data_IF_781734401448
#
_entry.id   IF_781734401448
#
_cell.length_a   1.000
_cell.length_b   1.000
_cell.length_c   1.000
_cell.angle_alpha   90.00
_cell.angle_beta   90.00
_cell.angle_gamma   90.00
#
_symmetry.space_group_name_H-M   'P 1'
#
loop_
_entity.id
_entity.type
_entity.pdbx_description
1 polymer ?
#
# COMPACT_ATOMS: atom_id res chain seq x y z
N UNK A 1 0.30 45.15 16.86
CA UNK A 1 -0.79 46.02 16.06
C UNK A 1 -0.40 44.48 15.29
N UNK A 2 -1.60 44.08 14.91
CA UNK A 2 -1.61 42.88 13.80
C UNK A 2 -1.08 41.46 13.49
N UNK A 3 -1.10 40.40 13.76
CA UNK A 3 -2.67 39.56 14.21
C UNK A 3 -2.36 38.48 12.66
N UNK A 4 -3.42 37.50 12.99
CA UNK A 4 -3.26 36.17 12.31
C UNK A 4 -3.88 36.38 11.08
N UNK A 5 -3.38 35.31 10.10
CA UNK A 5 -4.20 34.44 9.12
C UNK A 5 -3.81 33.22 9.46
N UNK A 6 -5.08 32.13 9.24
CA UNK A 6 -4.75 31.15 9.06
C UNK A 6 -5.01 30.52 7.99
N UNK A 7 -4.15 29.28 7.28
CA UNK A 7 -4.06 28.59 6.16
C UNK A 7 -5.69 27.56 6.50
N UNK A 8 -6.86 27.86 6.39
CA UNK A 8 -7.43 26.99 5.38
C UNK A 8 -8.11 26.58 4.49
N UNK A 9 -8.23 25.40 3.90
CA UNK A 9 -8.75 24.71 2.94
C UNK A 9 -9.18 25.49 1.28
N UNK A 10 -8.36 24.99 0.37
CA UNK A 10 -9.02 24.51 -1.08
C UNK A 10 -8.45 23.59 -1.29
N UNK A 11 -9.24 22.31 -1.91
CA UNK A 11 -8.98 21.32 -2.73
C UNK A 11 -8.97 21.97 -4.44
N UNK A 12 -8.87 22.82 -5.16
CA UNK A 12 -9.87 22.64 -6.68
C UNK A 12 -8.75 23.30 -7.58
N UNK A 13 -7.74 22.89 -7.65
CA UNK A 13 -6.71 23.53 -8.49
C UNK A 13 -6.03 22.54 -9.12
N UNK A 14 -6.21 21.24 -8.93
CA UNK A 14 -6.13 19.63 -9.84
C UNK A 14 -6.72 18.75 -10.84
N UNK A 15 -7.81 20.06 -10.78
CA UNK A 15 -9.12 18.76 -11.92
C UNK A 15 -9.41 19.92 -13.39
N UNK A 16 -8.56 20.74 -13.98
CA UNK A 16 -8.34 21.31 -14.66
C UNK A 16 -7.58 20.99 -15.95
N UNK A 17 -7.20 19.70 -16.17
CA UNK A 17 -6.32 19.61 -17.42
C UNK A 17 -6.91 18.48 -18.09
N UNK A 18 -8.07 18.06 -18.14
CA UNK A 18 -8.35 17.12 -19.15
C UNK A 18 -9.70 17.18 -19.81
N UNK A 19 -9.97 18.39 -19.95
CA UNK A 19 -11.50 18.76 -20.69
C UNK A 19 -10.99 19.54 -22.12
N UNK A 20 -9.43 19.69 -22.81
CA UNK A 20 -9.05 19.76 -24.09
C UNK A 20 -9.17 18.81 -25.26
N UNK A 21 -9.70 18.07 -24.68
CA UNK A 21 -9.31 16.25 -25.85
C UNK A 21 -10.47 15.87 -26.69
N UNK A 22 -11.90 16.14 -26.35
CA UNK A 22 -12.96 15.97 -26.57
C UNK A 22 -13.54 16.90 -27.32
N UNK A 23 -13.77 16.74 -28.48
CA UNK A 23 -14.48 18.30 -29.59
C UNK A 23 -14.80 17.19 -30.59
N UNK A 24 -16.16 16.44 -30.32
CA UNK A 24 -16.55 16.34 -31.88
C UNK A 24 -16.52 17.05 -32.66
N UNK A 25 -16.17 16.66 -34.18
CA UNK A 25 -16.66 17.55 -35.17
C UNK A 25 -17.38 17.36 -35.98
N UNK A 26 -18.76 18.42 -35.06
CA UNK A 26 -19.89 18.17 -36.08
C UNK A 26 -20.22 19.41 -36.14
N UNK A 27 -19.44 20.48 -37.03
CA UNK A 27 -20.43 21.37 -38.11
C UNK A 27 -19.76 21.62 -39.03
N UNK A 28 -20.68 22.13 -40.10
CA UNK A 28 -20.69 22.64 -41.28
C UNK A 28 -19.93 21.70 -42.55
N UNK A 29 -20.90 21.52 -43.19
CA UNK A 29 -21.14 21.77 -45.02
C UNK A 29 -22.17 21.11 -45.47
N UNK A 30 -23.47 21.45 -45.80
CA UNK A 30 -23.63 22.28 -46.75
C UNK A 30 -24.13 21.73 -47.59
N UNK A 31 -25.27 21.59 -48.23
CA UNK A 31 -26.20 20.95 -49.21
C UNK A 31 -25.79 20.45 -50.64
N UNK A 32 -26.82 19.14 -50.90
CA UNK A 32 -27.56 19.26 -51.81
C UNK A 32 -28.61 18.07 -51.88
N UNK A 33 -29.44 18.29 -53.07
CA UNK A 33 -30.49 17.44 -53.33
C UNK A 33 -30.69 16.31 -54.06
N UNK A 34 -31.20 14.98 -53.22
CA UNK A 34 -32.33 14.55 -53.82
C UNK A 34 -32.41 12.93 -53.37
N UNK A 35 -33.73 13.11 -52.66
CA UNK A 35 -34.56 11.76 -53.78
C UNK A 35 -34.85 10.37 -52.38
N UNK A 36 -35.73 10.10 -52.21
CA UNK A 36 -36.43 8.52 -51.57
C UNK A 36 -36.28 8.30 -50.44
N UNK A 37 -37.60 7.84 -49.99
CA UNK A 37 -38.13 7.14 -49.38
C UNK A 37 -37.60 5.31 -49.14
N UNK A 38 -37.57 4.79 -48.33
CA UNK A 38 -36.71 3.39 -47.64
C UNK A 38 -37.00 3.10 -46.25
N UNK A 39 -38.83 3.32 -45.97
CA UNK A 39 -38.76 2.39 -44.93
C UNK A 39 -38.41 0.95 -44.73
N UNK A 40 -37.31 0.84 -43.60
CA UNK A 40 -36.65 -0.09 -43.44
C UNK A 40 -36.53 -0.39 -41.73
N UNK A 41 -36.68 -1.39 -41.22
CA UNK A 41 -36.95 -0.88 -39.85
C UNK A 41 -35.35 -1.80 -39.36
N UNK A 42 -34.55 -0.64 -38.93
CA UNK A 42 -33.36 -1.08 -38.17
C UNK A 42 -33.90 -1.04 -36.51
N UNK A 43 -33.95 -2.17 -36.18
CA UNK A 43 -34.28 -2.07 -34.83
C UNK A 43 -32.91 -1.43 -34.26
N UNK A 44 -32.57 -0.03 -33.90
CA UNK A 44 -32.33 0.24 -32.80
C UNK A 44 -31.97 -0.79 -31.49
N UNK A 45 -31.26 -1.74 -31.47
CA UNK A 45 -31.10 -2.37 -30.05
C UNK A 45 -30.56 -1.46 -29.07
N UNK A 46 -31.55 -1.77 -28.41
CA UNK A 46 -31.33 -0.28 -26.68
C UNK A 46 -30.19 -1.41 -25.95
N UNK A 47 -29.27 -1.00 -26.07
CA UNK A 47 -28.45 -1.90 -25.49
C UNK A 47 -28.63 -1.10 -24.34
N UNK A 48 -29.30 -1.90 -23.24
CA UNK A 48 -29.22 -1.23 -21.72
C UNK A 48 -28.05 -2.16 -21.44
N UNK A 49 -27.19 -1.34 -21.26
CA UNK A 49 -25.30 -1.54 -20.37
C UNK A 49 -26.16 -2.20 -19.30
N UNK A 50 -26.20 -2.95 -19.55
CA UNK A 50 -26.41 -4.30 -18.22
C UNK A 50 -24.70 -3.80 -17.14
N UNK A 51 -24.68 -3.03 -16.22
CA UNK A 51 -23.67 -2.70 -15.47
C UNK A 51 -22.64 -3.87 -15.15
N UNK A 52 -22.11 -4.08 -16.29
CA UNK A 52 -21.11 -5.42 -15.87
C UNK A 52 -20.17 -5.07 -15.14
N UNK A 53 -20.86 -5.79 -13.99
CA UNK A 53 -19.93 -5.69 -12.66
C UNK A 53 -18.64 -6.61 -13.13
N UNK A 54 -17.89 -6.11 -13.58
CA UNK A 54 -16.52 -6.96 -13.77
C UNK A 54 -16.33 -7.84 -12.55
N UNK A 55 -15.94 -9.31 -12.71
CA UNK A 55 -15.81 -9.84 -12.09
C UNK A 55 -14.88 -9.31 -10.96
N UNK A 56 -15.05 -9.59 -9.79
CA UNK A 56 -14.59 -9.53 -8.06
C UNK A 56 -12.85 -9.36 -8.30
N UNK A 57 -12.07 -8.08 -8.83
CA UNK A 57 -11.03 -7.93 -9.19
C UNK A 57 -10.28 -7.63 -7.83
N UNK A 58 -9.53 -9.04 -7.39
CA UNK A 58 -8.54 -9.31 -6.58
C UNK A 58 -7.11 -8.83 -6.32
N UNK A 59 -7.13 -7.77 -7.50
CA UNK A 59 -5.96 -7.54 -7.76
C UNK A 59 -5.32 -6.17 -6.72
N UNK A 60 -6.79 -5.59 -5.72
CA UNK A 60 -6.32 -4.46 -4.58
C UNK A 60 -6.11 -5.34 -3.73
N UNK A 61 -6.83 -6.75 -3.31
CA UNK A 61 -6.41 -7.37 -2.25
C UNK A 61 -5.12 -7.99 -2.31
N UNK A 62 -4.79 -8.90 -2.96
CA UNK A 62 -3.33 -9.29 -3.34
C UNK A 62 -2.26 -7.88 -3.37
N UNK A 63 -2.37 -6.75 -4.08
CA UNK A 63 -1.64 -5.67 -3.57
C UNK A 63 -1.35 -5.47 -2.20
N UNK A 64 -2.61 -5.23 -1.44
CA UNK A 64 -2.50 -4.72 0.29
C UNK A 64 -1.86 -5.67 1.11
N UNK A 65 -2.17 -7.17 0.56
CA UNK A 65 -1.37 -8.13 1.34
C UNK A 65 0.01 -8.27 1.17
N UNK A 66 1.03 -7.81 -0.04
CA UNK A 66 2.71 -7.30 -0.32
C UNK A 66 2.90 -6.14 0.86
N UNK A 67 2.29 -5.50 0.57
CA UNK A 67 2.28 -3.67 1.18
C UNK A 67 2.15 -4.31 3.00
N UNK A 68 1.38 -4.69 3.28
CA UNK A 68 0.55 -5.12 5.02
C UNK A 68 1.76 -5.80 5.12
N UNK A 69 2.19 -7.37 4.46
CA UNK A 69 3.68 -8.26 4.87
C UNK A 69 4.74 -7.54 4.34
N UNK A 70 5.05 -6.59 4.02
CA UNK A 70 6.30 -6.06 4.28
C UNK A 70 6.43 -4.75 4.99
N UNK A 71 5.35 -4.45 5.39
CA UNK A 71 5.49 -3.39 6.44
C UNK A 71 5.01 -3.83 8.13
N UNK A 72 4.76 -5.41 8.38
CA UNK A 72 4.87 -5.83 9.15
C UNK A 72 6.03 -6.53 9.52
N UNK A 73 7.04 -6.66 8.26
CA UNK A 73 8.43 -6.87 8.61
C UNK A 73 9.62 -6.23 9.40
N UNK A 74 8.88 -4.99 9.68
CA UNK A 74 9.86 -3.81 10.31
C UNK A 74 10.25 -3.41 11.28
N UNK A 75 9.56 -4.67 12.71
CA UNK A 75 9.49 -4.57 13.77
C UNK A 75 10.90 -5.89 13.77
N UNK A 76 10.94 -6.66 12.96
CA UNK A 76 12.72 -7.52 12.94
C UNK A 76 13.98 -6.57 13.36
N UNK A 77 13.57 -5.33 13.00
CA UNK A 77 14.61 -4.45 13.45
C UNK A 77 14.59 -4.21 14.89
N UNK A 78 13.36 -4.31 15.50
CA UNK A 78 13.81 -4.09 16.71
C UNK A 78 14.32 -5.02 17.18
N UNK A 79 14.20 -6.67 17.41
CA UNK A 79 14.74 -7.65 17.51
C UNK A 79 16.49 -7.75 17.44
N UNK A 80 16.79 -6.94 16.01
CA UNK A 80 18.18 -7.01 15.80
C UNK A 80 18.65 -5.81 16.63
N UNK A 81 18.49 -4.83 16.86
CA UNK A 81 18.68 -4.13 18.13
C UNK A 81 18.59 -4.13 18.99
N UNK A 82 17.95 -5.49 19.31
CA UNK A 82 17.84 -6.12 21.12
C UNK A 82 18.91 -6.42 20.87
N UNK A 83 19.15 -7.64 19.97
CA UNK A 83 20.03 -8.69 19.96
C UNK A 83 21.38 -7.88 20.34
N UNK A 84 21.89 -6.91 19.18
CA UNK A 84 22.37 -5.89 19.39
C UNK A 84 23.22 -5.03 20.47
N UNK A 85 22.34 -4.67 21.28
CA UNK A 85 22.19 -4.25 22.91
C UNK A 85 23.05 -5.61 23.75
N UNK A 86 21.71 -6.19 24.09
CA UNK A 86 22.42 -7.42 24.65
C UNK A 86 23.91 -8.18 24.26
N UNK A 87 24.26 -8.37 23.34
CA UNK A 87 25.73 -9.11 23.29
C UNK A 87 26.88 -7.64 23.14
N UNK A 88 26.63 -6.38 23.45
CA UNK A 88 27.20 -5.21 24.10
C UNK A 88 27.39 -5.11 25.07
N UNK A 89 26.14 -5.16 25.78
CA UNK A 89 26.56 -5.64 27.28
C UNK A 89 27.44 -6.53 27.99
N UNK A 90 26.91 -7.91 27.18
CA UNK A 90 28.07 -8.83 27.58
C UNK A 90 29.03 -8.09 27.35
N UNK A 91 29.92 -8.56 26.32
CA UNK A 91 30.81 -8.00 26.42
C UNK A 91 31.85 -6.96 27.49
N UNK A 92 30.50 -5.73 27.61
CA UNK A 92 31.35 -4.82 28.53
C UNK A 92 30.91 -5.67 29.94
N UNK A 93 30.56 -6.49 30.14
CA UNK A 93 30.19 -7.07 31.25
C UNK A 93 31.39 -8.33 31.59
N UNK A 94 31.91 -8.79 30.55
CA UNK A 94 33.33 -9.62 30.15
C UNK A 94 33.95 -9.31 30.52
N UNK A 95 34.05 -7.69 30.52
CA UNK A 95 35.77 -7.17 30.09
C UNK A 95 35.91 -6.77 31.75
N UNK A 96 34.42 -6.22 32.72
CA UNK A 96 34.81 -5.83 33.80
C UNK A 96 34.83 -6.93 34.46
N UNK A 97 34.25 -7.97 34.56
CA UNK A 97 34.14 -9.13 35.59
C UNK A 97 34.37 -10.83 35.10
N UNK A 98 35.60 -11.04 34.10
CA UNK A 98 35.66 -12.23 33.67
C UNK A 98 35.71 -13.88 33.85
N UNK A 99 35.53 -13.31 35.37
CA UNK A 99 35.27 -15.03 36.39
C UNK A 99 33.80 -15.14 36.02
N UNK A 100 32.82 -14.53 35.90
CA UNK A 100 31.70 -14.79 36.16
C UNK A 100 31.26 -14.99 34.28
N UNK A 101 32.09 -15.11 33.84
CA UNK A 101 31.74 -15.46 32.28
C UNK A 101 30.02 -16.48 31.97
N UNK A 102 30.54 -17.89 32.64
CA UNK A 102 29.75 -18.65 32.17
C UNK A 102 28.46 -17.80 32.44
N UNK A 103 27.94 -17.69 33.68
CA UNK A 103 26.52 -17.23 34.15
C UNK A 103 26.35 -15.75 33.29
N UNK A 104 27.59 -14.87 32.93
CA UNK A 104 26.44 -13.58 32.02
C UNK A 104 26.36 -14.28 30.37
N UNK A 105 26.73 -15.27 30.22
CA UNK A 105 26.97 -15.59 29.10
C UNK A 105 25.63 -16.50 28.70
N UNK A 106 25.22 -17.23 29.77
CA UNK A 106 23.68 -17.89 30.31
C UNK A 106 22.71 -17.35 29.83
N UNK A 107 22.94 -15.49 30.77
CA UNK A 107 21.73 -14.66 30.66
C UNK A 107 21.74 -14.03 29.30
N UNK A 108 23.05 -13.71 28.59
CA UNK A 108 22.73 -13.02 27.42
C UNK A 108 22.28 -13.93 26.03
N UNK A 109 22.22 -15.12 26.28
CA UNK A 109 21.80 -16.28 25.36
C UNK A 109 20.39 -16.56 25.60
N UNK A 110 20.05 -16.33 27.18
CA UNK A 110 18.48 -16.30 27.14
C UNK A 110 17.95 -14.66 26.62
N UNK A 111 18.57 -13.54 26.98
CA UNK A 111 18.33 -12.28 26.56
C UNK A 111 18.20 -12.15 24.70
N UNK A 112 19.18 -13.08 24.03
CA UNK A 112 19.35 -13.31 22.70
C UNK A 112 17.74 -14.33 22.14
N UNK A 113 17.41 -15.33 22.94
CA UNK A 113 16.39 -16.40 22.41
C UNK A 113 14.74 -15.36 22.67
N UNK A 114 14.88 -14.73 24.25
CA UNK A 114 13.67 -13.23 23.91
C UNK A 114 13.54 -12.74 22.80
N UNK A 115 14.54 -12.13 22.32
CA UNK A 115 14.89 -11.01 21.18
C UNK A 115 14.14 -11.90 20.09
N UNK A 116 14.93 -13.39 19.78
CA UNK A 116 14.42 -13.70 18.49
C UNK A 116 13.18 -13.81 18.28
N UNK A 117 12.61 -14.34 19.54
CA UNK A 117 11.16 -14.89 20.06
C UNK A 117 10.16 -13.78 19.26
N UNK A 118 10.51 -13.06 19.68
CA UNK A 118 10.04 -11.48 19.45
C UNK A 118 10.02 -11.05 17.68
N UNK A 119 11.12 -11.38 17.39
CA UNK A 119 11.47 -11.11 15.96
C UNK A 119 10.44 -11.72 15.13
N UNK A 120 11.09 -13.50 15.67
CA UNK A 120 10.40 -14.33 14.77
C UNK A 120 8.90 -14.11 14.41
N UNK A 121 7.95 -14.08 16.08
CA UNK A 121 6.90 -13.52 16.29
C UNK A 121 6.39 -12.09 15.20
N UNK A 122 7.01 -11.53 15.05
CA UNK A 122 6.76 -10.26 13.57
C UNK A 122 6.61 -10.99 12.46
N UNK A 123 7.53 -11.85 12.21
CA UNK A 123 7.58 -12.66 10.70
C UNK A 123 6.79 -13.30 11.11
N UNK A 124 6.05 -14.45 11.68
CA UNK A 124 5.05 -15.55 11.73
C UNK A 124 3.97 -14.49 11.62
N UNK A 125 3.51 -13.34 11.77
CA UNK A 125 2.53 -12.74 11.55
C UNK A 125 2.50 -12.31 10.20
N UNK A 126 4.05 -11.63 9.67
CA UNK A 126 4.20 -11.07 8.41
C UNK A 126 3.80 -12.33 7.02
N UNK A 127 4.16 -13.78 7.32
CA UNK A 127 3.63 -14.91 6.56
C UNK A 127 2.32 -14.95 6.94
N UNK A 128 1.77 -14.51 7.82
CA UNK A 128 0.17 -14.72 7.87
C UNK A 128 -0.46 -14.49 6.95
N UNK A 129 -0.15 -12.82 7.04
CA UNK A 129 -0.50 -11.90 6.00
C UNK A 129 -0.40 -12.28 4.43
N UNK A 130 0.94 -13.03 3.87
CA UNK A 130 1.52 -13.00 2.63
C UNK A 130 0.73 -14.56 2.00
N UNK A 131 0.54 -15.58 3.17
CA UNK A 131 0.03 -16.90 2.72
C UNK A 131 -1.02 -17.41 3.60
N UNK A 132 -1.86 -16.73 4.34
CA UNK A 132 -3.02 -17.40 5.26
C UNK A 132 -4.21 -16.49 4.80
N UNK A 133 -4.19 -14.92 4.93
CA UNK A 133 -4.74 -13.70 4.56
C UNK A 133 -4.85 -13.79 3.14
#
# INVERSE_FOLDING_TARGET
MYACAKFVSTPSLVRAGSRALYRPLAAAVGSDARKAEGVLASQQQLAVRGFQTSAVSRDIDTAAKFIGAGAATVGVAGSGAGIGTVFGSLIIGYARNPSLKQQLFSYAILGFALSEAMGLFCLMVAFLILFAM
#
